data_IF_138040422081
#
_entry.id   IF_138040422081
#
_cell.length_a   1.000
_cell.length_b   1.000
_cell.length_c   1.000
_cell.angle_alpha   90.00
_cell.angle_beta   90.00
_cell.angle_gamma   90.00
#
_symmetry.space_group_name_H-M   'P 1'
#
loop_
_entity.id
_entity.type
_entity.pdbx_description
1 polymer ?
#
# COMPACT_ATOMS: atom_id res chain seq x y z
N UNK A 1 -9.39 12.01 -4.04
CA UNK A 1 -8.50 11.52 -4.37
C UNK A 1 -8.58 10.57 -5.68
N UNK A 2 -8.21 9.85 -7.12
CA UNK A 2 -8.53 9.90 -7.73
C UNK A 2 -8.52 7.97 -7.66
N UNK A 3 -8.70 7.31 -8.10
CA UNK A 3 -8.37 6.07 -7.58
C UNK A 3 -8.60 4.33 -8.84
N UNK A 4 -7.46 3.41 -8.44
CA UNK A 4 -7.12 2.92 -9.40
C UNK A 4 -7.76 0.94 -8.89
N UNK A 5 -8.10 0.16 -9.45
CA UNK A 5 -8.30 -1.06 -8.68
C UNK A 5 -7.63 -2.19 -9.95
N UNK A 6 -7.10 -3.29 -8.88
CA UNK A 6 -6.49 -4.03 -9.70
C UNK A 6 -6.33 -5.42 -9.06
N UNK A 7 -6.36 -6.69 -9.94
CA UNK A 7 -6.32 -8.00 -8.88
C UNK A 7 -4.39 -7.87 -8.22
N UNK A 8 -4.91 -8.26 -6.55
CA UNK A 8 -4.19 -8.90 -5.65
C UNK A 8 -3.20 -10.02 -6.27
N UNK A 9 -3.39 -10.71 -7.02
CA UNK A 9 -3.15 -11.72 -7.76
C UNK A 9 -2.28 -11.93 -9.24
N UNK A 10 -1.36 -12.07 -9.59
CA UNK A 10 -0.79 -12.09 -10.66
C UNK A 10 -0.24 -13.63 -10.88
N UNK A 11 -1.27 -14.49 -11.30
CA UNK A 11 -0.80 -16.04 -11.48
C UNK A 11 -0.59 -16.78 -9.80
N UNK A 12 0.23 -17.35 -9.82
CA UNK A 12 0.74 -17.91 -8.55
C UNK A 12 1.22 -16.38 -7.24
N UNK A 13 1.26 -15.25 -8.21
CA UNK A 13 2.31 -14.22 -7.27
C UNK A 13 1.26 -13.36 -6.49
N UNK A 14 0.99 -13.02 -4.82
CA UNK A 14 0.25 -12.02 -4.84
C UNK A 14 1.68 -10.46 -4.30
N UNK A 15 0.84 -9.21 -5.44
CA UNK A 15 1.50 -8.28 -4.93
C UNK A 15 0.84 -7.89 -3.55
N UNK A 16 2.63 -7.72 -3.02
CA UNK A 16 2.69 -7.32 -1.68
C UNK A 16 2.71 -5.97 -1.60
N UNK A 17 2.56 -5.32 -0.20
CA UNK A 17 2.24 -4.18 0.32
C UNK A 17 3.84 -3.41 -0.17
N UNK A 18 4.88 -4.57 0.35
CA UNK A 18 6.33 -3.95 -0.37
C UNK A 18 6.02 -3.57 -1.83
N UNK A 19 6.18 -4.09 -2.72
CA UNK A 19 6.00 -4.10 -4.15
C UNK A 19 5.28 -2.50 -4.69
N UNK A 20 4.28 -2.46 -3.98
CA UNK A 20 3.46 -1.29 -4.03
C UNK A 20 4.32 0.01 -3.84
N UNK A 21 4.42 -0.38 -2.10
CA UNK A 21 5.38 0.67 -1.88
C UNK A 21 6.56 1.25 -2.79
N UNK A 22 7.21 0.02 -3.54
CA UNK A 22 8.49 0.20 -4.26
C UNK A 22 8.43 1.20 -5.40
N UNK A 23 6.76 0.37 -6.55
CA UNK A 23 6.54 1.03 -7.26
C UNK A 23 5.95 2.35 -7.19
N UNK A 24 5.70 2.97 -6.08
CA UNK A 24 5.69 4.53 -5.41
C UNK A 24 6.71 5.32 -5.72
N UNK A 25 8.03 4.70 -6.11
CA UNK A 25 9.21 5.39 -6.28
C UNK A 25 9.69 6.34 -5.64
N UNK A 26 10.20 7.47 -5.91
CA UNK A 26 10.58 8.45 -5.17
C UNK A 26 9.23 9.26 -4.87
N UNK A 27 8.14 8.81 -5.18
CA UNK A 27 6.87 9.99 -5.01
C UNK A 27 6.45 9.11 -3.14
N UNK A 28 6.79 7.67 -3.21
CA UNK A 28 6.88 6.93 -2.09
C UNK A 28 7.87 7.20 -1.11
N UNK A 29 9.08 7.84 -1.24
CA UNK A 29 10.28 7.59 -0.10
C UNK A 29 10.03 8.89 1.26
N UNK A 30 9.40 9.75 0.77
CA UNK A 30 9.54 11.06 1.78
C UNK A 30 8.38 10.79 1.83
N UNK A 31 7.06 9.52 1.96
CA UNK A 31 6.04 9.96 2.64
C UNK A 31 5.74 9.36 4.41
N UNK A 32 5.22 9.61 5.33
CA UNK A 32 5.11 8.83 6.59
C UNK A 32 3.73 8.40 6.35
N UNK A 33 3.65 6.71 6.92
CA UNK A 33 2.49 6.28 6.92
C UNK A 33 1.70 5.56 8.35
N UNK A 34 0.79 5.37 7.78
CA UNK A 34 -0.23 4.71 8.67
C UNK A 34 -0.59 3.84 8.22
N UNK A 35 -0.82 2.29 8.98
CA UNK A 35 -1.63 1.12 8.42
C UNK A 35 -2.08 0.60 9.31
N UNK A 36 -3.36 0.12 9.03
CA UNK A 36 -4.50 -0.03 9.47
C UNK A 36 -4.66 -1.52 9.53
N UNK A 37 -5.09 -2.65 10.27
CA UNK A 37 -5.77 -4.05 9.92
C UNK A 37 -6.64 -4.20 10.37
N UNK A 38 -7.91 -4.45 9.48
CA UNK A 38 -8.94 -5.47 10.37
C UNK A 38 -9.00 -6.64 10.43
N UNK A 39 -7.81 -7.75 9.69
CA UNK A 39 -7.52 -9.24 9.68
C UNK A 39 -6.00 -8.91 10.11
N UNK A 40 -5.69 -9.79 11.37
CA UNK A 40 -4.19 -9.95 11.68
C UNK A 40 -3.71 -11.60 11.01
N UNK A 41 -3.80 -11.20 9.92
CA UNK A 41 -3.40 -12.72 9.67
C UNK A 41 -1.40 -13.19 10.21
N UNK A 42 -0.70 -12.35 10.77
CA UNK A 42 0.61 -12.15 11.07
C UNK A 42 1.29 -11.14 12.20
N UNK A 43 1.98 -11.71 12.64
CA UNK A 43 2.67 -11.07 13.83
C UNK A 43 3.19 -9.76 13.71
N UNK A 44 3.52 -9.80 12.77
CA UNK A 44 4.32 -8.12 11.94
C UNK A 44 3.11 -7.23 11.86
N UNK A 45 1.58 -7.34 11.10
CA UNK A 45 0.87 -7.04 11.33
C UNK A 45 0.37 -5.89 12.25
N UNK A 46 0.61 -6.91 13.47
CA UNK A 46 0.01 -6.26 15.02
C UNK A 46 1.40 -4.63 14.83
N UNK A 47 3.10 -5.24 15.00
CA UNK A 47 3.89 -4.60 14.80
C UNK A 47 3.81 -3.32 14.31
N UNK A 48 3.47 -3.47 12.51
CA UNK A 48 3.49 -2.53 11.75
C UNK A 48 1.70 -1.39 12.19
N UNK A 49 1.27 -1.86 12.76
CA UNK A 49 0.06 -0.81 13.56
C UNK A 49 0.56 -0.17 14.95
N UNK A 50 0.86 -0.92 15.40
CA UNK A 50 1.91 -0.13 16.93
C UNK A 50 2.51 1.00 16.34
N UNK A 51 3.46 0.65 15.61
CA UNK A 51 4.67 1.42 15.14
C UNK A 51 4.31 2.82 14.27
N UNK A 52 2.92 2.75 13.78
CA UNK A 52 2.44 3.62 12.61
C UNK A 52 1.32 4.19 13.53
N UNK A 53 1.05 4.29 14.46
CA UNK A 53 -0.12 4.89 15.77
C UNK A 53 0.20 6.21 16.41
N UNK A 54 1.81 6.41 16.89
CA UNK A 54 1.87 7.36 17.45
C UNK A 54 2.77 8.41 16.61
N UNK A 55 3.42 7.63 15.22
CA UNK A 55 4.67 8.36 14.69
C UNK A 55 4.46 8.24 13.39
N UNK A 56 3.76 8.58 12.21
CA UNK A 56 4.02 7.57 10.82
C UNK A 56 4.93 7.70 10.44
N UNK A 57 4.84 6.15 10.26
CA UNK A 57 6.13 5.46 9.81
C UNK A 57 6.80 5.79 8.33
N UNK A 58 8.29 6.29 8.26
CA UNK A 58 9.06 6.11 7.25
C UNK A 58 8.98 4.72 5.97
N UNK A 59 8.67 4.86 4.93
CA UNK A 59 8.73 3.84 4.04
C UNK A 59 9.51 3.00 4.03
N UNK A 60 11.02 3.44 4.49
CA UNK A 60 12.45 2.18 5.10
C UNK A 60 11.49 1.67 5.66
N UNK A 61 11.28 1.97 7.23
CA UNK A 61 11.12 1.29 7.68
C UNK A 61 9.62 0.56 7.56
N UNK A 62 8.94 1.07 7.05
CA UNK A 62 7.34 0.10 6.20
C UNK A 62 7.97 -1.07 5.56
N UNK A 63 8.80 -0.73 4.41
CA UNK A 63 9.57 -1.53 3.70
C UNK A 63 10.05 -2.64 4.73
N UNK A 64 11.12 -2.46 5.66
CA UNK A 64 11.56 -3.59 6.56
C UNK A 64 11.00 -4.18 7.43
N UNK A 65 9.59 -4.13 7.80
CA UNK A 65 8.41 -4.86 8.19
C UNK A 65 7.19 -5.38 7.44
N UNK A 66 7.48 -5.02 5.62
CA UNK A 66 6.78 -5.78 5.17
C UNK A 66 8.00 -7.42 4.10
N UNK A 67 7.89 -8.04 4.76
CA UNK A 67 8.57 -9.29 3.67
C UNK A 67 8.45 -9.81 2.41
N UNK A 68 9.10 -9.95 1.59
CA UNK A 68 8.14 -10.20 -0.05
C UNK A 68 7.03 -11.42 0.00
N UNK A 69 6.73 -11.49 0.86
CA UNK A 69 5.73 -12.72 0.75
C UNK A 69 4.62 -12.34 1.96
N UNK A 70 4.61 -11.74 2.40
CA UNK A 70 3.61 -10.75 3.85
C UNK A 70 2.39 -10.73 2.37
N UNK A 71 1.38 -11.56 2.62
CA UNK A 71 0.10 -11.32 2.25
C UNK A 71 -1.08 -11.06 3.53
N UNK A 72 -1.54 -9.76 3.28
CA UNK A 72 -2.32 -8.91 4.07
C UNK A 72 -3.43 -9.29 3.49
N UNK A 73 -5.04 -9.30 4.56
CA UNK A 73 -6.42 -9.30 4.39
C UNK A 73 -6.62 -8.06 5.22
N UNK A 74 -7.68 -7.23 4.29
CA UNK A 74 -8.15 -6.57 4.56
C UNK A 74 -7.72 -5.41 5.83
N UNK A 75 -7.10 -4.65 4.51
CA UNK A 75 -6.00 -3.64 5.04
C UNK A 75 -5.53 -2.45 4.64
N UNK A 76 -5.43 -1.20 5.56
CA UNK A 76 -5.19 0.23 4.55
C UNK A 76 -3.95 0.89 5.44
N UNK A 77 -3.20 0.99 3.94
CA UNK A 77 -1.99 1.70 4.23
C UNK A 77 -1.70 3.22 3.88
N UNK A 78 -2.20 4.56 4.74
CA UNK A 78 -2.48 5.65 3.93
C UNK A 78 -1.01 6.59 4.21
N UNK A 79 -0.56 6.91 3.26
CA UNK A 79 0.87 7.66 3.19
C UNK A 79 0.35 9.32 2.94
N UNK A 80 1.64 9.90 3.88
CA UNK A 80 0.54 11.60 3.81
C UNK A 80 2.35 12.69 3.86
N UNK A 81 2.23 13.47 3.22
CA UNK A 81 3.40 14.40 3.18
C UNK A 81 2.43 16.10 3.99
N UNK A 82 3.64 16.72 4.59
CA UNK A 82 2.87 17.66 5.36
C UNK A 82 1.58 17.49 6.47
N UNK A 83 1.58 16.36 6.82
CA UNK A 83 0.06 15.93 7.37
C UNK A 83 -1.05 15.46 6.59
N UNK A 84 -0.53 15.81 4.79
CA UNK A 84 -1.97 15.16 3.98
C UNK A 84 -2.08 14.01 3.92
N UNK A 85 -2.78 13.33 3.71
CA UNK A 85 -2.93 12.05 3.26
C UNK A 85 -2.90 12.08 1.63
N UNK A 86 -2.21 12.01 0.50
CA UNK A 86 -1.70 11.83 -0.55
C UNK A 86 -1.94 10.71 -1.48
N UNK A 87 -1.67 9.65 -0.50
CA UNK A 87 -2.05 7.96 -1.49
C UNK A 87 -2.68 7.46 0.04
N UNK A 88 -3.25 5.90 -0.53
CA UNK A 88 -3.52 5.22 0.26
C UNK A 88 -3.56 3.79 -0.37
N UNK A 89 -2.76 3.30 0.07
CA UNK A 89 -3.13 1.70 -0.65
C UNK A 89 -4.28 0.49 0.27
N UNK A 90 -5.08 0.55 -0.19
CA UNK A 90 -6.14 -0.59 0.64
C UNK A 90 -6.19 -2.16 -0.35
N UNK A 91 -6.08 -3.06 0.71
CA UNK A 91 -6.07 -4.77 0.87
C UNK A 91 -7.87 -4.83 0.55
N UNK A 92 -8.37 -5.92 -0.14
CA UNK A 92 -9.69 -6.21 -0.06
C UNK A 92 -9.69 -7.68 -0.46
N UNK A 93 -10.02 -8.66 0.99
CA UNK A 93 -10.04 -9.75 0.98
C UNK A 93 -8.69 -10.30 0.45
N UNK A 94 -7.41 -9.90 0.47
CA UNK A 94 -6.69 -10.89 -0.36
C UNK A 94 -7.00 -10.75 -1.72
N UNK A 95 -7.70 -10.30 -2.60
CA UNK A 95 -8.37 -10.11 -3.64
C UNK A 95 -7.93 -8.84 -4.85
N UNK A 96 -8.04 -7.97 -4.11
CA UNK A 96 -7.86 -6.93 -4.77
C UNK A 96 -7.16 -5.69 -4.12
N UNK A 97 -6.47 -4.91 -5.01
CA UNK A 97 -5.58 -3.71 -4.71
C UNK A 97 -6.46 -2.33 -4.99
N UNK A 98 -7.18 -1.57 -4.06
CA UNK A 98 -7.56 0.14 -4.58
C UNK A 98 -6.18 0.74 -4.00
N UNK A 99 -6.01 1.29 -4.95
CA UNK A 99 -4.64 2.70 -4.95
C UNK A 99 -5.63 3.78 -5.21
N UNK A 100 -5.68 4.77 -4.26
CA UNK A 100 -5.97 6.31 -4.50
C UNK A 100 -4.72 7.49 -4.21
N UNK A 101 -4.90 8.10 -5.10
CA UNK A 101 -3.41 9.00 -5.00
C UNK A 101 -3.88 10.37 -5.25
N UNK A 102 -3.58 11.82 -4.46
CA UNK A 102 -3.57 12.87 -5.32
C UNK A 102 -3.00 13.11 -6.84
N UNK A 103 -2.00 12.74 -7.07
CA UNK A 103 -1.08 12.54 -8.38
C UNK A 103 -1.33 11.71 -9.26
N UNK A 104 -1.87 12.03 -10.55
CA UNK A 104 -2.76 11.02 -11.34
C UNK A 104 -1.48 10.32 -11.96
N UNK A 105 -0.18 10.60 -11.91
CA UNK A 105 1.09 10.81 -12.40
C UNK A 105 1.32 8.49 -11.33
N UNK A 106 1.32 8.79 -9.89
CA UNK A 106 1.36 7.29 -9.66
C UNK A 106 0.84 6.54 -10.25
N UNK A 107 -0.92 7.06 -10.24
CA UNK A 107 -1.99 5.47 -10.85
C UNK A 107 -1.78 5.43 -12.68
N UNK A 108 -1.14 6.24 -13.65
CA UNK A 108 -0.69 5.99 -14.54
C UNK A 108 0.23 5.47 -14.90
N UNK A 109 1.57 5.62 -13.66
CA UNK A 109 2.59 4.56 -13.55
C UNK A 109 1.94 3.26 -13.07
N UNK A 110 1.21 2.98 -12.14
CA UNK A 110 0.57 1.81 -11.51
C UNK A 110 0.16 0.74 -12.97
N UNK A 111 -1.35 1.89 -13.92
CA UNK A 111 -1.86 1.02 -14.44
C UNK A 111 -0.99 0.48 -15.97
N UNK A 112 0.53 0.88 -16.07
CA UNK A 112 1.15 0.50 -16.77
C UNK A 112 1.86 -0.57 -16.49
N UNK A 113 2.07 -0.80 -15.18
CA UNK A 113 2.16 -1.88 -14.62
C UNK A 113 1.40 -3.02 -14.02
N UNK A 114 0.59 -2.99 -13.65
CA UNK A 114 -0.34 -3.92 -13.05
C UNK A 114 -1.53 -3.90 -14.17
N UNK A 115 -1.45 -4.95 -15.46
CA UNK A 115 -2.13 -4.53 -16.88
C UNK A 115 -3.74 -4.94 -16.29
N UNK A 116 -4.86 -4.33 -16.64
CA UNK A 116 -6.21 -4.84 -16.53
C UNK A 116 -6.63 -3.89 -15.01
N UNK A 117 -5.72 -2.94 -14.92
CA UNK A 117 -6.20 -1.77 -13.86
C UNK A 117 -7.52 -1.36 -14.55
N UNK A 118 -8.30 -0.72 -13.41
CA UNK A 118 -9.39 -0.34 -13.97
C UNK A 118 -9.89 0.87 -13.20
N UNK A 119 -10.23 1.98 -13.29
CA UNK A 119 -10.60 3.48 -12.14
C UNK A 119 -11.82 3.06 -11.53
N UNK A 120 -11.53 3.61 -10.17
CA UNK A 120 -12.16 3.41 -9.08
C UNK A 120 -13.94 4.40 -9.20
#
# INVERSE_FOLDING_TARGET
MKGITFPAWRGKHYVTLAELLVRLGSFGLDLKWRVEFDEVVDPRCAEMERRSADASMDTLTLLSLTTPFLQLIDAEARGSADDRVVVVLTEVDSSLWEVRAVDERVLSALRRHYRGATDL
#
